data_IF_142178933856
#
_entry.id   IF_142178933856
#
_cell.length_a   1.000
_cell.length_b   1.000
_cell.length_c   1.000
_cell.angle_alpha   90.00
_cell.angle_beta   90.00
_cell.angle_gamma   90.00
#
_symmetry.space_group_name_H-M   'P 1'
#
loop_
_entity.id
_entity.type
_entity.pdbx_description
1 polymer ?
#
# COMPACT_ATOMS: atom_id res chain seq x y z
N UNK A 1 -22.91 17.14 25.79
CA UNK A 1 -21.64 16.30 25.71
C UNK A 1 -21.13 16.93 24.41
N UNK A 2 -19.48 17.16 24.76
CA UNK A 2 -18.53 17.75 23.60
C UNK A 2 -17.78 16.55 23.01
N UNK A 3 -17.69 16.54 21.74
CA UNK A 3 -16.59 15.98 21.40
C UNK A 3 -15.11 15.32 22.06
N UNK A 4 -14.74 16.12 23.44
CA UNK A 4 -13.87 16.05 24.55
C UNK A 4 -14.43 15.10 25.39
N UNK A 5 -15.50 15.42 25.87
CA UNK A 5 -15.94 14.11 27.01
C UNK A 5 -16.40 12.89 26.23
N UNK A 6 -16.65 12.82 25.14
CA UNK A 6 -16.71 11.84 23.93
C UNK A 6 -15.77 11.07 24.42
N UNK A 7 -14.56 11.50 23.88
CA UNK A 7 -13.16 10.98 23.88
C UNK A 7 -12.75 10.75 25.51
N UNK A 8 -13.06 11.33 26.11
CA UNK A 8 -12.99 11.20 27.78
C UNK A 8 -13.93 9.47 27.94
N UNK A 9 -15.32 9.43 27.55
CA UNK A 9 -15.97 8.29 28.01
C UNK A 9 -15.03 7.08 27.51
N UNK A 10 -13.97 7.10 26.31
CA UNK A 10 -13.53 6.19 25.61
C UNK A 10 -12.15 5.83 26.33
N UNK A 11 -11.94 6.50 27.52
CA UNK A 11 -10.78 6.57 28.17
C UNK A 11 -9.71 7.30 27.78
N UNK A 12 -9.43 7.94 26.99
CA UNK A 12 -8.53 9.45 26.94
C UNK A 12 -8.75 10.71 27.64
N UNK A 13 -7.23 10.28 28.37
CA UNK A 13 -7.28 11.84 29.89
C UNK A 13 -7.27 13.41 28.65
N UNK A 14 -7.95 14.13 29.76
CA UNK A 14 -7.18 15.53 29.35
C UNK A 14 -6.40 15.53 29.39
N UNK A 15 -5.00 15.31 29.86
CA UNK A 15 -3.94 15.08 29.01
C UNK A 15 -3.65 15.28 27.84
N UNK A 16 -3.61 14.01 27.78
CA UNK A 16 -3.46 13.51 26.07
C UNK A 16 -4.52 14.19 24.81
N UNK A 17 -5.51 14.31 25.47
CA UNK A 17 -6.48 15.29 24.43
C UNK A 17 -5.48 16.77 24.36
N UNK A 18 -5.43 17.63 25.43
CA UNK A 18 -4.87 18.79 24.68
C UNK A 18 -3.43 18.86 24.49
N UNK A 19 -2.54 17.45 24.61
CA UNK A 19 -1.40 16.99 23.68
C UNK A 19 -2.14 17.37 22.73
N UNK A 20 -2.62 16.22 22.30
CA UNK A 20 -2.95 15.98 20.69
C UNK A 20 -3.42 17.11 20.06
N UNK A 21 -4.08 18.19 20.91
CA UNK A 21 -4.85 19.37 20.20
C UNK A 21 -3.33 19.97 19.75
N UNK A 22 -2.47 20.33 20.82
CA UNK A 22 -1.40 21.10 20.52
C UNK A 22 -0.56 21.25 19.39
N UNK A 23 -0.30 19.57 19.43
CA UNK A 23 0.42 18.69 17.77
C UNK A 23 -0.35 18.81 16.94
N UNK A 24 -1.67 18.89 16.83
CA UNK A 24 -2.53 18.86 15.63
C UNK A 24 -2.79 20.91 14.97
N UNK A 25 -2.82 21.50 15.90
CA UNK A 25 -2.86 23.18 15.67
C UNK A 25 -1.29 23.54 14.78
N UNK A 26 -0.35 22.80 15.09
CA UNK A 26 1.24 23.15 14.44
C UNK A 26 0.85 22.10 13.32
N UNK A 27 0.01 21.53 12.60
CA UNK A 27 -0.13 20.33 11.17
C UNK A 27 -0.60 21.48 10.10
N UNK A 28 -1.54 22.07 10.60
CA UNK A 28 -2.37 22.63 9.44
C UNK A 28 -2.08 22.98 7.82
N UNK A 29 -0.88 23.16 8.28
CA UNK A 29 -0.03 23.41 6.39
C UNK A 29 -0.02 21.59 5.58
N UNK A 30 0.31 20.93 6.39
CA UNK A 30 0.51 19.36 6.13
C UNK A 30 -0.44 18.66 5.51
N UNK A 31 -1.38 19.02 6.31
CA UNK A 31 -3.38 18.73 6.33
C UNK A 31 -3.94 19.18 5.23
N UNK A 32 -3.47 20.67 5.19
CA UNK A 32 -4.11 20.99 4.05
C UNK A 32 -3.66 21.04 2.50
N UNK A 33 -2.36 20.39 2.83
CA UNK A 33 -1.59 20.23 1.08
C UNK A 33 -2.19 18.48 1.16
N UNK A 34 -2.25 17.70 2.32
CA UNK A 34 -3.82 16.67 1.86
C UNK A 34 -4.48 16.66 1.40
N UNK A 35 -5.54 17.61 1.72
CA UNK A 35 -6.93 17.92 1.35
C UNK A 35 -6.44 18.23 -0.15
N UNK A 36 -5.49 18.96 -0.37
CA UNK A 36 -5.24 19.34 -2.05
C UNK A 36 -5.34 18.29 -3.06
N UNK A 37 -4.31 17.41 -2.37
CA UNK A 37 -4.23 16.28 -3.23
C UNK A 37 -5.59 15.17 -3.60
N UNK A 38 -6.13 15.36 -2.31
CA UNK A 38 -6.97 14.63 -2.34
C UNK A 38 -8.16 14.97 -3.59
N UNK A 39 -8.28 16.54 -3.21
CA UNK A 39 -9.39 17.01 -3.88
C UNK A 39 -9.13 16.96 -6.03
N UNK A 40 -7.73 16.78 -6.44
CA UNK A 40 -7.42 16.62 -7.43
C UNK A 40 -7.66 14.69 -7.95
N UNK A 41 -7.37 13.78 -6.99
CA UNK A 41 -7.18 12.84 -7.14
C UNK A 41 -9.17 12.55 -7.26
N UNK A 42 -9.70 13.32 -6.43
CA UNK A 42 -11.00 12.84 -6.68
C UNK A 42 -11.78 13.63 -8.25
N UNK A 43 -11.27 14.61 -8.38
CA UNK A 43 -11.93 15.16 -10.18
C UNK A 43 -11.07 13.98 -10.79
N UNK A 44 -9.64 13.34 -10.56
CA UNK A 44 -9.13 12.39 -12.09
C UNK A 44 -10.22 11.30 -11.83
N UNK A 45 -10.83 10.74 -11.06
CA UNK A 45 -11.21 9.25 -10.45
C UNK A 45 -12.40 9.78 -11.24
N UNK A 46 -13.65 10.77 -11.07
CA UNK A 46 -14.87 11.10 -11.64
C UNK A 46 -14.83 11.09 -12.91
N UNK A 47 -13.43 11.79 -13.58
CA UNK A 47 -13.49 12.62 -14.81
C UNK A 47 -13.41 11.18 -15.49
N UNK A 48 -12.45 9.71 -14.82
CA UNK A 48 -12.69 8.76 -15.18
C UNK A 48 -14.04 7.95 -15.67
N UNK A 49 -14.61 8.07 -14.36
CA UNK A 49 -15.74 7.55 -14.41
C UNK A 49 -16.85 8.03 -15.83
N UNK A 50 -16.96 9.48 -16.05
CA UNK A 50 -17.47 10.38 -16.59
C UNK A 50 -16.98 9.71 -18.32
N UNK A 51 -15.98 9.85 -18.19
CA UNK A 51 -14.91 9.62 -19.62
C UNK A 51 -16.03 8.21 -20.53
N UNK A 52 -15.87 6.74 -19.38
CA UNK A 52 -16.22 5.76 -19.78
C UNK A 52 -17.38 6.00 -19.41
N UNK A 53 -18.37 6.60 -19.33
CA UNK A 53 -19.92 6.74 -18.95
C UNK A 53 -20.47 5.73 -17.94
N UNK A 54 -19.95 6.00 -16.67
CA UNK A 54 -20.64 4.71 -16.09
C UNK A 54 -22.21 4.98 -15.40
N UNK A 55 -22.52 3.71 -15.54
CA UNK A 55 -24.24 3.78 -15.34
C UNK A 55 -24.29 2.49 -14.78
N UNK A 56 -25.67 2.84 -14.61
CA UNK A 56 -26.42 1.64 -13.57
C UNK A 56 -26.45 0.17 -13.93
N UNK A 57 -26.25 -0.16 -15.29
CA UNK A 57 -26.15 -1.52 -15.80
C UNK A 57 -25.11 -2.53 -15.59
N UNK A 58 -23.52 -1.14 -15.26
CA UNK A 58 -22.89 -1.78 -15.10
C UNK A 58 -22.14 -2.40 -13.58
N UNK A 59 -23.46 -2.02 -12.96
CA UNK A 59 -23.34 -2.83 -11.25
C UNK A 59 -23.58 -4.15 -11.47
N UNK A 60 -24.58 -4.58 -12.65
CA UNK A 60 -25.39 -6.13 -12.85
C UNK A 60 -23.90 -7.32 -12.65
N UNK A 61 -24.71 -8.20 -11.78
CA UNK A 61 -24.29 -9.44 -11.14
C UNK A 61 -23.60 -10.46 -12.51
N UNK A 62 -22.53 -10.97 -13.02
CA UNK A 62 -22.44 -11.90 -13.51
C UNK A 62 -21.99 -13.10 -13.14
N UNK A 63 -22.05 -14.94 -13.53
CA UNK A 63 -21.81 -15.47 -12.85
C UNK A 63 -21.03 -16.36 -13.95
N UNK A 64 -20.40 -17.81 -13.62
CA UNK A 64 -20.12 -18.51 -14.40
C UNK A 64 -18.50 -18.05 -15.44
N UNK A 65 -18.71 -17.95 -16.28
CA UNK A 65 -17.92 -17.76 -17.28
C UNK A 65 -17.97 -15.68 -17.30
N UNK A 66 -19.01 -15.40 -17.07
CA UNK A 66 -18.74 -14.13 -17.21
C UNK A 66 -18.22 -13.43 -18.38
N UNK A 67 -19.15 -14.18 -19.77
CA UNK A 67 -18.82 -13.34 -20.78
C UNK A 67 -19.78 -12.20 -21.07
N UNK A 68 -19.26 -11.34 -22.06
CA UNK A 68 -19.49 -9.81 -22.26
C UNK A 68 -20.06 -9.22 -20.93
N UNK A 69 -19.59 -9.26 -20.06
CA UNK A 69 -19.60 -8.28 -18.97
C UNK A 69 -19.04 -6.83 -18.79
N UNK A 70 -19.89 -6.58 -19.47
CA UNK A 70 -19.67 -4.67 -19.56
C UNK A 70 -19.78 -3.95 -18.26
N UNK A 71 -19.88 -4.86 -17.26
CA UNK A 71 -19.58 -3.61 -15.67
C UNK A 71 -18.11 -3.90 -15.59
N UNK A 72 -17.84 -5.07 -15.70
CA UNK A 72 -16.10 -5.84 -15.09
C UNK A 72 -15.26 -4.51 -16.19
N UNK A 73 -15.73 -4.48 -17.88
CA UNK A 73 -14.57 -3.82 -18.80
C UNK A 73 -15.05 -2.80 -18.65
N UNK A 74 -15.97 -2.27 -18.42
CA UNK A 74 -15.71 -0.87 -17.87
C UNK A 74 -15.17 -0.69 -16.55
N UNK A 75 -14.87 -1.23 -15.84
CA UNK A 75 -13.66 -0.87 -14.80
C UNK A 75 -12.80 -0.80 -15.04
N UNK A 76 -12.21 -2.00 -16.03
CA UNK A 76 -10.91 -1.81 -16.41
C UNK A 76 -10.50 -0.89 -17.12
N UNK A 77 -11.25 -0.20 -17.91
CA UNK A 77 -10.75 1.12 -18.47
C UNK A 77 -11.05 2.79 -17.56
N UNK A 78 -12.06 2.56 -16.60
CA UNK A 78 -12.04 3.26 -16.04
C UNK A 78 -10.52 3.48 -14.79
N UNK A 79 -10.11 2.16 -14.92
CA UNK A 79 -8.77 2.13 -13.92
C UNK A 79 -7.52 2.34 -14.75
N UNK A 80 -7.68 2.28 -16.05
CA UNK A 80 -6.64 2.62 -17.38
C UNK A 80 -6.48 4.30 -17.49
N UNK A 81 -7.60 4.64 -17.50
CA UNK A 81 -7.74 6.21 -17.17
C UNK A 81 -6.94 6.91 -15.83
N UNK A 82 -7.48 6.12 -14.79
CA UNK A 82 -7.06 7.42 -13.87
C UNK A 82 -5.21 6.67 -13.80
N UNK A 83 -4.98 5.74 -13.99
CA UNK A 83 -3.40 5.57 -14.01
C UNK A 83 -2.76 6.13 -15.49
N UNK A 84 -3.40 6.56 -16.32
CA UNK A 84 -3.35 7.10 -17.50
C UNK A 84 -2.46 5.92 -18.57
N UNK A 85 -2.91 4.68 -18.37
CA UNK A 85 -2.64 3.70 -19.10
C UNK A 85 -3.32 3.46 -20.43
N UNK A 86 -2.72 2.16 -21.35
CA UNK A 86 -3.45 1.66 -22.53
C UNK A 86 -4.19 0.40 -21.83
N UNK A 87 -4.03 -0.41 -20.78
CA UNK A 87 -5.38 -1.17 -20.12
C UNK A 87 -4.70 -1.29 -18.57
N UNK A 88 -6.00 -1.94 -18.36
CA UNK A 88 -5.89 -2.28 -16.77
C UNK A 88 -6.68 -4.08 -16.55
N UNK A 89 -6.12 -4.79 -15.63
CA UNK A 89 -6.88 -5.74 -15.42
C UNK A 89 -6.96 -5.58 -14.00
N UNK A 90 -8.65 -5.65 -13.65
CA UNK A 90 -9.28 -5.29 -12.52
C UNK A 90 -9.82 -6.46 -11.75
N UNK A 91 -9.86 -7.26 -11.01
CA UNK A 91 -11.03 -8.42 -10.96
C UNK A 91 -10.51 -9.16 -9.39
N UNK A 92 -12.30 -9.68 -8.90
CA UNK A 92 -11.79 -10.49 -7.81
C UNK A 92 -11.01 -11.96 -7.69
N UNK A 93 -10.86 -12.24 -8.48
CA UNK A 93 -10.24 -13.52 -8.93
C UNK A 93 -8.60 -13.14 -8.62
N UNK A 94 -8.47 -12.06 -8.66
CA UNK A 94 -7.03 -11.71 -8.32
C UNK A 94 -6.75 -11.20 -6.62
N UNK A 95 -6.40 -12.42 -5.97
CA UNK A 95 -7.05 -13.03 -4.59
C UNK A 95 -6.50 -11.92 -3.43
N UNK A 96 -5.34 -11.63 -4.10
CA UNK A 96 -4.67 -10.36 -2.58
C UNK A 96 -3.02 -10.03 -4.08
N UNK A 97 -2.35 -8.54 -2.97
CA UNK A 97 -1.52 -8.18 -3.64
C UNK A 97 -0.39 -9.01 -4.13
N UNK A 98 0.04 -9.62 -3.26
CA UNK A 98 1.36 -10.54 -3.68
C UNK A 98 0.77 -11.41 -4.68
N UNK A 99 -0.62 -12.11 -4.81
CA UNK A 99 -1.02 -12.62 -6.22
C UNK A 99 -1.09 -11.60 -7.82
N UNK A 100 -1.64 -10.79 -7.26
CA UNK A 100 -1.24 -9.80 -8.52
C UNK A 100 0.40 -9.44 -9.04
N UNK A 101 0.87 -9.02 -7.97
CA UNK A 101 2.33 -9.29 -7.78
C UNK A 101 3.09 -10.38 -8.63
N UNK A 102 2.60 -11.96 -8.19
CA UNK A 102 2.83 -13.17 -8.88
C UNK A 102 2.76 -13.07 -10.57
N UNK A 103 1.27 -12.70 -10.55
CA UNK A 103 0.69 -12.73 -12.05
C UNK A 103 1.71 -12.20 -12.54
N UNK A 104 1.48 -10.73 -12.75
CA UNK A 104 2.60 -9.49 -13.27
C UNK A 104 3.71 -9.98 -13.57
N UNK A 105 4.98 -10.56 -12.69
CA UNK A 105 6.00 -11.13 -13.08
C UNK A 105 5.96 -12.87 -13.68
N UNK A 106 4.78 -13.56 -13.08
CA UNK A 106 4.97 -14.90 -14.26
C UNK A 106 4.50 -14.77 -15.26
N UNK A 107 3.58 -13.75 -15.52
CA UNK A 107 3.25 -13.69 -17.16
C UNK A 107 4.00 -13.08 -18.09
N UNK A 108 4.76 -12.30 -17.69
CA UNK A 108 5.81 -11.19 -18.23
C UNK A 108 7.61 -11.61 -18.45
N UNK A 109 7.85 -12.71 -17.51
CA UNK A 109 9.21 -13.60 -17.53
C UNK A 109 8.94 -14.43 -18.24
N UNK A 110 9.68 -14.99 -18.90
CA UNK A 110 9.99 -16.46 -19.43
C UNK A 110 11.85 -17.48 -18.85
N UNK A 111 11.26 -18.37 -19.28
CA UNK A 111 12.50 -19.23 -18.55
C UNK A 111 13.62 -18.35 -19.33
N UNK A 112 14.57 -18.20 -18.81
CA UNK A 112 16.11 -17.73 -19.44
C UNK A 112 16.17 -16.25 -18.22
N UNK A 113 15.10 -15.74 -18.67
CA UNK A 113 14.75 -14.19 -18.44
C UNK A 113 15.41 -14.05 -16.86
N UNK A 114 15.87 -12.67 -16.65
CA UNK A 114 16.40 -12.42 -15.44
C UNK A 114 15.45 -11.24 -14.94
N UNK A 115 14.77 -10.75 -13.51
CA UNK A 115 14.72 -10.29 -12.79
C UNK A 115 15.22 -9.81 -11.68
N UNK A 116 15.60 -8.20 -11.82
CA UNK A 116 16.03 -7.08 -11.37
C UNK A 116 15.48 -6.49 -10.25
N UNK A 117 15.99 -6.20 -9.29
CA UNK A 117 15.29 -5.32 -7.80
C UNK A 117 16.42 -4.13 -7.70
N UNK A 118 15.91 -2.93 -8.11
CA UNK A 118 17.52 -2.31 -7.96
C UNK A 118 16.97 -1.87 -6.80
N UNK A 119 16.37 -1.53 -5.80
CA UNK A 119 15.88 -1.17 -4.57
C UNK A 119 15.76 -1.86 -3.36
N UNK A 120 16.76 -2.95 -3.28
CA UNK A 120 17.02 -3.54 -2.30
C UNK A 120 16.22 -4.92 -2.34
N UNK A 121 15.87 -5.86 -1.26
CA UNK A 121 15.35 -6.92 -1.41
C UNK A 121 13.67 -6.53 -1.71
N UNK A 122 12.78 -7.23 -2.26
CA UNK A 122 11.85 -7.47 -2.14
C UNK A 122 11.14 -7.39 -0.73
N UNK A 123 9.70 -7.55 -0.69
CA UNK A 123 9.03 -7.56 0.02
C UNK A 123 8.45 -9.39 0.41
N UNK A 124 8.94 -9.20 1.81
CA UNK A 124 8.63 -10.61 2.55
C UNK A 124 7.89 -11.71 1.52
N UNK A 125 6.77 -11.55 1.02
CA UNK A 125 5.61 -12.80 0.79
C UNK A 125 6.12 -12.73 -0.84
N UNK A 126 6.92 -11.82 -1.59
CA UNK A 126 7.42 -12.07 -2.77
C UNK A 126 8.23 -12.95 -2.90
N UNK A 127 8.96 -13.11 -1.62
CA UNK A 127 10.83 -13.75 -1.62
C UNK A 127 10.51 -15.42 -2.18
N UNK A 128 9.35 -16.38 -1.83
CA UNK A 128 8.93 -17.53 -2.53
C UNK A 128 8.49 -17.12 -3.13
N UNK A 129 7.70 -16.36 -4.02
CA UNK A 129 7.25 -16.18 -5.45
C UNK A 129 8.06 -16.19 -6.18
N UNK A 130 9.26 -15.12 -5.82
CA UNK A 130 10.63 -14.82 -6.76
C UNK A 130 11.46 -16.75 -7.07
N UNK A 131 11.38 -17.12 -5.40
CA UNK A 131 12.39 -18.30 -5.28
C UNK A 131 13.56 -17.86 -4.27
N UNK A 132 14.19 -16.39 -4.15
CA UNK A 132 15.01 -16.49 -3.02
C UNK A 132 14.94 -17.13 -1.58
N UNK A 133 13.64 -17.31 -0.98
CA UNK A 133 13.33 -18.44 -0.26
C UNK A 133 12.89 -19.91 -1.26
N UNK A 134 13.10 -20.87 -1.20
CA UNK A 134 12.83 -21.84 -1.91
C UNK A 134 11.12 -22.37 -1.65
N UNK A 135 10.62 -21.90 -2.59
CA UNK A 135 9.62 -22.33 -2.78
C UNK A 135 8.82 -23.16 -3.92
N UNK A 136 7.71 -24.57 -3.79
CA UNK A 136 7.29 -25.22 -5.06
C UNK A 136 6.84 -24.03 -5.90
N UNK A 137 6.56 -23.80 -7.28
CA UNK A 137 5.78 -22.70 -7.99
C UNK A 137 6.87 -21.94 -8.27
N UNK A 138 7.54 -21.62 -7.60
CA UNK A 138 8.39 -20.38 -7.38
C UNK A 138 8.86 -19.89 -9.09
N UNK A 139 9.32 -18.60 -9.28
CA UNK A 139 9.83 -18.03 -10.56
C UNK A 139 11.34 -18.83 -11.04
N UNK A 140 11.77 -19.02 -10.26
CA UNK A 140 13.11 -19.84 -10.50
C UNK A 140 13.17 -21.19 -10.33
N UNK A 141 11.84 -22.38 -9.90
CA UNK A 141 11.73 -23.72 -10.93
C UNK A 141 11.12 -23.50 -12.32
N UNK A 142 10.61 -22.17 -12.71
CA UNK A 142 10.77 -21.74 -14.30
C UNK A 142 12.03 -21.31 -15.37
N UNK A 143 13.03 -21.51 -14.25
CA UNK A 143 14.54 -20.76 -14.92
C UNK A 143 14.30 -19.60 -15.02
N UNK A 144 13.50 -19.11 -14.22
CA UNK A 144 14.02 -17.47 -14.23
C UNK A 144 14.81 -17.01 -13.03
N UNK A 145 15.65 -16.41 -13.27
CA UNK A 145 17.11 -15.59 -12.71
C UNK A 145 16.40 -14.45 -11.64
N UNK A 146 17.06 -14.19 -10.51
CA UNK A 146 16.76 -13.08 -9.94
C UNK A 146 18.19 -12.25 -9.46
N UNK A 147 18.40 -10.98 -9.52
CA UNK A 147 19.13 -10.12 -9.28
C UNK A 147 18.60 -9.32 -8.61
N UNK A 148 19.40 -8.76 -7.71
CA UNK A 148 19.16 -7.31 -6.37
C UNK A 148 20.50 -6.45 -6.62
N UNK A 149 20.24 -5.04 -6.35
CA UNK A 149 21.14 -3.92 -6.17
C UNK A 149 20.50 -3.07 -5.35
N UNK A 150 21.54 -3.18 -3.85
CA UNK A 150 20.86 -2.50 -2.50
C UNK A 150 20.70 -1.11 -2.69
N UNK A 151 20.17 -0.39 -2.08
CA UNK A 151 20.09 1.27 -1.72
C UNK A 151 22.10 1.23 -1.45
N UNK A 152 22.21 3.08 -1.71
CA UNK A 152 23.56 2.87 -1.00
C UNK A 152 22.93 3.34 0.80
N UNK A 153 24.41 3.47 1.10
CA UNK A 153 23.85 3.69 2.89
C UNK A 153 23.31 4.88 3.41
N UNK A 154 23.24 6.11 2.51
CA UNK A 154 22.26 7.32 2.23
C UNK A 154 20.81 6.67 2.10
N UNK A 155 20.65 6.34 1.61
CA UNK A 155 18.72 5.68 0.82
C UNK A 155 18.93 5.82 -0.81
N UNK A 156 20.48 6.39 -1.26
CA UNK A 156 19.80 6.62 -2.96
C UNK A 156 19.81 5.22 -3.43
N UNK A 157 19.93 5.61 -4.71
CA UNK A 157 19.69 4.74 -5.62
C UNK A 157 21.33 4.35 -6.00
N UNK A 158 22.07 3.40 -5.65
CA UNK A 158 23.11 3.20 -6.91
C UNK A 158 23.33 2.49 -8.02
N UNK A 159 23.18 3.80 -8.62
CA UNK A 159 23.36 3.60 -10.32
C UNK A 159 24.54 3.28 -11.46
N UNK A 160 25.49 2.96 -10.28
CA UNK A 160 26.50 2.32 -11.12
C UNK A 160 26.73 0.74 -10.63
N UNK A 161 26.07 0.11 -9.34
CA UNK A 161 25.67 -0.90 -9.14
C UNK A 161 24.56 -1.61 -10.40
N UNK A 162 23.41 -0.48 -10.09
CA UNK A 162 22.58 -0.96 -11.22
C UNK A 162 22.31 -1.28 -12.64
N UNK A 163 23.65 -0.30 -13.09
CA UNK A 163 24.16 -0.11 -14.76
C UNK A 163 25.04 -2.17 -14.69
N UNK A 164 25.89 -1.82 -13.67
CA UNK A 164 26.92 -3.25 -13.81
C UNK A 164 25.65 -4.23 -14.11
N UNK A 165 24.83 -4.61 -13.45
CA UNK A 165 23.71 -5.28 -13.02
C UNK A 165 22.32 -5.67 -14.33
N UNK A 166 22.54 -4.76 -14.91
CA UNK A 166 21.68 -4.92 -16.09
C UNK A 166 22.25 -5.61 -17.53
N UNK A 167 22.10 -6.62 -17.98
CA UNK A 167 22.62 -6.72 -19.25
C UNK A 167 21.56 -7.68 -20.20
N UNK A 168 22.12 -8.70 -21.03
CA UNK A 168 20.65 -9.11 -22.18
C UNK A 168 19.63 -9.66 -21.96
N UNK A 169 19.92 -10.47 -20.51
CA UNK A 169 18.65 -11.67 -20.02
C UNK A 169 17.68 -10.33 -18.95
N UNK A 170 18.19 -9.58 -18.38
CA UNK A 170 17.46 -9.02 -17.79
C UNK A 170 16.25 -8.50 -17.96
N UNK A 171 15.31 -8.84 -18.04
CA UNK A 171 14.03 -8.30 -18.96
C UNK A 171 12.99 -7.41 -18.26
N UNK A 172 13.10 -7.55 -17.06
CA UNK A 172 11.72 -7.09 -16.36
C UNK A 172 12.68 -6.38 -14.86
N UNK A 173 12.58 -5.24 -14.52
CA UNK A 173 13.28 -4.48 -13.14
C UNK A 173 11.62 -4.29 -12.24
N UNK A 174 11.45 -4.56 -11.06
CA UNK A 174 10.70 -4.41 -10.13
C UNK A 174 11.01 -3.64 -9.15
N UNK A 175 10.28 -2.60 -9.41
CA UNK A 175 10.55 -1.36 -7.74
C UNK A 175 9.36 -1.19 -6.74
N UNK A 176 9.69 -1.89 -5.74
CA UNK A 176 8.96 -1.68 -4.31
C UNK A 176 8.82 -0.04 -4.09
N UNK A 177 7.93 0.25 -4.37
CA UNK A 177 7.68 1.89 -3.80
C UNK A 177 7.65 2.20 -2.31
N UNK A 178 6.85 1.58 -1.55
CA UNK A 178 6.14 1.94 -0.48
C UNK A 178 7.46 0.72 0.88
N UNK A 179 7.97 0.92 1.93
CA UNK A 179 9.25 0.45 2.53
C UNK A 179 9.00 -0.78 3.07
N UNK A 180 7.44 -1.11 3.48
CA UNK A 180 7.41 -2.21 3.87
C UNK A 180 7.85 -2.40 5.34
N UNK A 181 8.53 -2.90 5.89
CA UNK A 181 9.16 -3.30 7.47
C UNK A 181 10.87 -2.63 6.92
N UNK A 182 10.75 -1.89 5.78
CA UNK A 182 12.51 -1.53 5.88
C UNK A 182 12.38 -0.03 6.70
N UNK A 183 13.61 0.26 6.98
CA UNK A 183 14.40 1.13 7.51
C UNK A 183 14.19 2.54 6.23
N UNK A 184 14.32 2.43 5.19
CA UNK A 184 14.32 3.15 3.93
C UNK A 184 13.37 4.25 3.94
N UNK A 185 13.73 5.06 3.01
CA UNK A 185 12.32 6.07 2.88
C UNK A 185 11.28 5.10 2.19
N UNK A 186 10.14 5.47 1.63
CA UNK A 186 9.41 5.10 0.43
C UNK A 186 9.38 6.45 -0.66
N UNK A 187 9.48 5.63 -1.82
CA UNK A 187 9.84 6.67 -3.29
C UNK A 187 8.86 7.35 -3.79
N UNK A 188 8.97 8.58 -4.16
CA UNK A 188 8.23 9.83 -4.77
C UNK A 188 8.29 9.46 -6.47
N UNK A 189 6.87 9.68 -6.37
CA UNK A 189 6.73 8.92 -8.05
C UNK A 189 7.89 9.59 -8.91
N UNK A 190 8.36 11.18 -8.69
CA UNK A 190 9.68 11.46 -9.22
C UNK A 190 11.05 10.48 -8.72
N UNK A 191 11.19 10.33 -8.04
CA UNK A 191 12.40 9.16 -7.75
C UNK A 191 12.54 8.33 -8.88
N UNK A 192 11.44 7.04 -8.83
CA UNK A 192 10.85 6.29 -9.19
C UNK A 192 10.69 6.69 -11.04
N UNK A 193 10.47 7.74 -11.42
CA UNK A 193 10.68 8.05 -13.00
C UNK A 193 11.73 8.47 -13.01
N UNK A 194 12.74 9.10 -12.05
CA UNK A 194 14.05 9.08 -12.40
C UNK A 194 15.33 7.71 -12.70
N UNK A 195 14.72 6.70 -11.71
CA UNK A 195 15.26 5.40 -12.02
C UNK A 195 14.63 4.67 -12.83
N UNK A 196 13.35 4.96 -13.34
CA UNK A 196 12.92 4.69 -14.81
C UNK A 196 13.46 4.46 -16.10
N UNK A 197 13.65 6.01 -15.93
CA UNK A 197 14.78 6.67 -17.13
C UNK A 197 16.14 5.89 -16.95
N UNK A 198 16.75 6.37 -16.13
CA UNK A 198 17.97 5.45 -15.95
C UNK A 198 18.20 3.66 -16.09
N UNK A 199 16.99 3.15 -16.25
CA UNK A 199 16.92 1.50 -16.36
C UNK A 199 16.78 1.53 -17.84
N UNK A 200 15.92 2.48 -18.30
CA UNK A 200 15.63 2.26 -19.77
C UNK A 200 16.60 3.16 -20.68
N UNK A 201 17.76 4.02 -19.86
CA UNK A 201 18.79 4.47 -20.61
C UNK A 201 20.28 3.30 -20.95
N UNK A 202 19.91 1.84 -19.51
CA UNK A 202 20.71 0.97 -20.18
C UNK A 202 20.40 -0.18 -20.74
N UNK A 203 19.28 -0.19 -21.36
CA UNK A 203 18.29 -1.29 -21.41
C UNK A 203 17.04 -1.22 -21.92
N UNK A 204 16.71 -0.11 -23.31
CA UNK A 204 15.52 0.06 -23.69
C UNK A 204 14.13 -0.33 -23.67
N UNK A 205 14.34 -2.12 -24.11
CA UNK A 205 12.96 -2.31 -23.85
C UNK A 205 13.25 -3.25 -22.76
N UNK A 206 13.63 -2.83 -21.55
CA UNK A 206 13.28 -3.34 -20.32
C UNK A 206 12.13 -2.72 -19.55
N UNK A 207 11.87 -3.89 -19.11
CA UNK A 207 10.08 -3.75 -18.25
C UNK A 207 10.15 -3.54 -16.71
N UNK A 208 9.71 -2.04 -16.91
CA UNK A 208 9.81 -1.35 -15.79
C UNK A 208 8.31 -1.59 -14.82
N UNK A 209 8.04 -2.31 -13.45
CA UNK A 209 7.16 -3.20 -12.76
C UNK A 209 7.37 -2.15 -11.59
N UNK A 210 6.29 -1.60 -11.17
CA UNK A 210 5.87 -0.70 -9.88
C UNK A 210 4.83 -1.54 -9.06
N UNK A 211 5.72 -2.08 -7.83
CA UNK A 211 4.66 -2.66 -6.76
C UNK A 211 4.16 -1.20 -6.32
N UNK A 212 3.29 -0.57 -6.12
CA UNK A 212 2.24 0.74 -5.69
C UNK A 212 1.24 0.33 -5.02
N UNK A 213 1.43 -0.62 -3.76
CA UNK A 213 0.80 -0.90 -3.26
C UNK A 213 1.36 0.33 -1.68
N UNK A 214 0.03 0.90 -1.13
CA UNK A 214 0.52 2.22 -0.35
C UNK A 214 0.15 3.01 -0.98
N UNK A 215 1.00 3.23 -2.03
CA UNK A 215 1.14 4.78 -2.55
C UNK A 215 0.28 5.39 -3.15
N UNK A 216 -0.55 4.64 -3.90
CA UNK A 216 -1.75 5.26 -4.75
C UNK A 216 -2.40 5.91 -4.29
N UNK A 217 -2.82 7.52 -5.13
CA UNK A 217 -3.15 8.81 -4.66
C UNK A 217 -2.98 9.20 -3.64
N UNK A 218 -2.02 9.21 -2.89
CA UNK A 218 -0.81 9.78 -2.01
C UNK A 218 -0.15 10.99 -2.82
N UNK A 219 -0.07 10.93 -4.26
CA UNK A 219 0.12 11.84 -5.06
C UNK A 219 -0.42 12.57 -6.12
N UNK A 220 -0.28 13.26 -6.88
CA UNK A 220 -1.13 13.59 -7.78
C UNK A 220 -1.19 13.05 -9.03
N UNK A 221 0.46 12.09 -9.06
CA UNK A 221 1.01 11.58 -10.54
C UNK A 221 0.90 9.91 -9.99
N UNK A 222 0.98 8.85 -10.44
CA UNK A 222 1.13 7.66 -10.77
C UNK A 222 2.71 7.17 -10.96
N UNK A 223 2.73 6.12 -11.06
CA UNK A 223 4.65 5.77 -11.31
C UNK A 223 4.25 5.48 -13.25
N UNK A 224 3.28 5.36 -13.94
CA UNK A 224 2.92 5.08 -15.12
C UNK A 224 2.73 6.68 -15.84
N UNK A 225 2.66 7.50 -14.88
CA UNK A 225 2.73 8.78 -15.67
C UNK A 225 4.57 9.38 -16.03
N UNK A 226 5.45 8.54 -15.04
CA UNK A 226 6.58 8.77 -15.40
C UNK A 226 7.42 7.36 -15.86
N UNK A 227 6.60 6.88 -16.74
CA UNK A 227 7.42 5.74 -17.48
C UNK A 227 7.58 4.27 -16.91
N UNK A 228 6.63 3.83 -16.07
CA UNK A 228 6.39 2.21 -15.06
C UNK A 228 5.64 1.83 -16.75
N UNK A 229 5.77 0.47 -17.07
CA UNK A 229 5.17 -0.36 -18.01
C UNK A 229 4.41 -0.75 -17.70
N UNK A 230 4.06 -1.31 -16.05
CA UNK A 230 3.26 -2.07 -15.95
C UNK A 230 3.30 -1.59 -13.56
N UNK A 231 2.02 -1.39 -13.39
CA UNK A 231 1.64 -0.98 -11.72
C UNK A 231 0.68 -1.91 -11.08
N UNK A 232 0.99 -1.99 -9.88
CA UNK A 232 0.23 -3.28 -9.34
C UNK A 232 -0.16 -3.33 -8.05
N UNK A 233 -1.45 -3.07 -7.83
CA UNK A 233 -1.61 -3.52 -6.23
C UNK A 233 -2.52 -4.52 -6.05
N UNK A 234 -3.36 -3.88 -4.68
CA UNK A 234 -4.25 -4.44 -4.19
C UNK A 234 -5.69 -3.83 -3.74
N UNK A 235 -6.79 -5.00 -4.31
CA UNK A 235 -8.05 -3.62 -4.41
C UNK A 235 -8.49 -3.61 -2.70
N UNK A 236 -8.01 -4.57 -1.12
CA UNK A 236 -7.78 -4.41 0.02
C UNK A 236 -7.35 -3.30 0.51
N UNK A 237 -6.56 -2.52 -0.10
CA UNK A 237 -5.39 -1.26 -0.19
C UNK A 237 -6.55 -0.24 0.01
N UNK A 238 -5.26 0.75 -0.50
CA UNK A 238 -5.92 2.30 -1.23
C UNK A 238 -7.01 2.14 -1.96
N UNK A 239 -7.08 1.86 -3.13
CA UNK A 239 -8.15 1.59 -4.51
C UNK A 239 -9.48 1.26 -3.83
N UNK A 240 -8.95 0.33 -3.01
CA UNK A 240 -10.67 -0.34 -2.57
C UNK A 240 -11.43 0.58 -1.73
N UNK A 241 -10.77 1.73 -1.32
CA UNK A 241 -11.79 2.57 -0.29
C UNK A 241 -11.93 1.71 1.08
N UNK A 242 -11.92 1.09 0.98
CA UNK A 242 -12.33 0.45 2.54
C UNK A 242 -13.80 -0.85 1.96
N UNK A 243 -14.36 -0.51 0.91
CA UNK A 243 -15.47 -1.06 0.69
C UNK A 243 -15.02 -2.66 -0.71
N UNK A 244 -13.99 -2.62 -1.39
CA UNK A 244 -13.67 -3.81 -1.76
C UNK A 244 -13.35 -5.03 -0.93
N UNK A 245 -13.66 -6.11 -0.59
CA UNK A 245 -13.63 -7.51 0.30
C UNK A 245 -12.90 -8.64 -0.27
N UNK A 246 -11.93 -7.97 -1.50
CA UNK A 246 -11.00 -8.93 -1.95
C UNK A 246 -10.47 -8.15 -3.69
N UNK A 247 -9.82 -8.87 -4.22
CA UNK A 247 -9.37 -8.33 -5.14
C UNK A 247 -7.87 -7.77 -5.75
N UNK A 248 -7.50 -7.77 -6.59
CA UNK A 248 -6.35 -6.69 -7.07
C UNK A 248 -6.14 -5.80 -8.53
N UNK A 249 -5.01 -5.34 -8.87
CA UNK A 249 -5.41 -4.11 -10.24
C UNK A 249 -3.88 -4.76 -10.76
N UNK A 250 -3.69 -5.00 -12.14
CA UNK A 250 -2.74 -4.08 -12.97
C UNK A 250 -3.23 -3.52 -14.08
N UNK A 251 -1.86 -2.42 -14.05
CA UNK A 251 -2.60 -1.31 -15.18
C UNK A 251 -0.96 -0.79 -15.52
N UNK A 252 -0.98 -0.68 -17.02
CA UNK A 252 0.05 -0.61 -17.98
C UNK A 252 -0.47 -0.82 -19.29
N UNK A 253 0.77 -1.31 -20.28
CA UNK A 253 0.96 -1.56 -21.31
C UNK A 253 -0.03 -2.39 -22.12
N UNK A 254 -0.56 -2.18 -22.81
CA UNK A 254 -1.91 -3.57 -23.34
C UNK A 254 -1.07 -4.67 -23.43
N UNK A 255 -0.11 -4.82 -24.16
CA UNK A 255 0.94 -6.00 -24.56
C UNK A 255 1.21 -6.90 -23.10
N UNK A 256 1.40 -6.04 -22.18
CA UNK A 256 1.71 -7.02 -20.73
C UNK A 256 0.69 -7.00 -20.28
N UNK A 257 -0.69 -6.60 -20.10
CA UNK A 257 -1.86 -6.74 -19.53
C UNK A 257 -2.39 -8.23 -20.32
N UNK A 258 -2.55 -8.36 -21.74
CA UNK A 258 -3.16 -9.07 -22.08
C UNK A 258 -2.54 -10.19 -21.74
N UNK A 259 -1.07 -10.85 -21.37
CA UNK A 259 -0.41 -11.49 -20.84
C UNK A 259 -0.43 -12.12 -19.59
N UNK A 260 -1.21 -10.65 -18.74
CA UNK A 260 -1.30 -11.23 -17.40
C UNK A 260 -2.66 -11.62 -17.79
N UNK A 261 -3.44 -11.58 -18.35
CA UNK A 261 -5.02 -11.70 -18.51
C UNK A 261 -5.24 -13.50 -18.75
N UNK A 262 -4.12 -13.98 -19.69
CA UNK A 262 -3.90 -15.26 -19.91
C UNK A 262 -2.97 -15.94 -18.83
N UNK A 263 -2.41 -15.35 -17.56
CA UNK A 263 -1.84 -15.99 -16.94
C UNK A 263 -2.48 -16.31 -16.04
N UNK A 264 -4.11 -15.19 -15.87
CA UNK A 264 -4.94 -15.01 -14.90
C UNK A 264 -5.96 -16.32 -14.99
N UNK A 265 -6.24 -16.45 -16.46
CA UNK A 265 -7.32 -17.63 -16.85
C UNK A 265 -6.49 -18.28 -17.09
N UNK A 266 -6.03 -18.22 -18.97
CA UNK A 266 -5.57 -19.47 -19.56
C UNK A 266 -5.35 -18.75 -21.17
N UNK A 267 -4.13 -19.31 -21.70
CA UNK A 267 -3.84 -18.89 -23.14
C UNK A 267 -5.21 -19.16 -23.77
N UNK A 268 -5.65 -17.83 -24.72
CA UNK A 268 -6.67 -17.88 -25.41
C UNK A 268 -8.04 -17.83 -24.95
N UNK A 269 -8.23 -17.65 -23.49
CA UNK A 269 -9.53 -17.17 -22.86
C UNK A 269 -9.03 -15.70 -22.40
N UNK A 270 -8.46 -14.96 -21.80
CA UNK A 270 -7.41 -13.87 -21.54
C UNK A 270 -8.35 -12.93 -20.60
N UNK A 271 -8.63 -11.51 -21.06
CA UNK A 271 -10.03 -11.13 -20.41
C UNK A 271 -11.14 -11.56 -20.63
N UNK A 272 -11.78 -12.38 -21.43
CA UNK A 272 -12.74 -12.13 -21.79
C UNK A 272 -13.52 -13.31 -20.86
N UNK A 273 -13.07 -14.31 -19.80
CA UNK A 273 -13.97 -14.78 -18.75
C UNK A 273 -13.20 -13.91 -17.79
N UNK A 274 -14.01 -14.07 -16.33
CA UNK A 274 -13.93 -13.83 -14.88
C UNK A 274 -14.99 -12.90 -15.04
N UNK A 275 -16.48 -13.66 -14.07
CA UNK A 275 -17.75 -13.54 -13.48
C UNK A 275 -17.09 -12.25 -12.54
N UNK A 276 -17.69 -11.06 -12.13
CA UNK A 276 -17.96 -10.07 -11.27
C UNK A 276 -17.95 -10.76 -9.83
N UNK A 277 -19.09 -11.38 -9.96
CA UNK A 277 -19.75 -12.02 -8.31
C UNK A 277 -20.67 -10.97 -7.89
N UNK A 278 -20.70 -10.13 -8.82
CA UNK A 278 -21.68 -8.81 -7.91
C UNK A 278 -20.45 -7.99 -6.74
N UNK A 279 -19.49 -7.71 -7.36
CA UNK A 279 -18.58 -7.19 -6.34
C UNK A 279 -18.52 -5.85 -6.71
N UNK A 280 -18.70 -5.35 -7.92
CA UNK A 280 -18.53 -4.20 -8.88
C UNK A 280 -19.26 -2.91 -7.77
N UNK A 281 -20.35 -3.28 -7.98
CA UNK A 281 -20.33 -1.98 -6.81
C UNK A 281 -19.91 -1.45 -5.68
N UNK A 282 -18.97 -2.20 -4.75
CA UNK A 282 -17.73 -1.98 -4.10
C UNK A 282 -16.88 -1.48 -4.81
N UNK A 283 -16.45 -1.72 -5.77
CA UNK A 283 -15.03 -1.84 -6.58
C UNK A 283 -14.89 0.01 -6.81
N UNK A 284 -16.05 -0.18 -7.78
CA UNK A 284 -16.41 1.32 -8.16
C UNK A 284 -16.10 2.42 -7.39
N UNK A 285 -17.61 2.02 -6.40
CA UNK A 285 -17.60 2.85 -5.28
C UNK A 285 -16.33 3.07 -3.67
N UNK A 286 -15.96 1.88 -4.36
CA UNK A 286 -13.90 1.96 -3.49
C UNK A 286 -13.50 2.86 -3.89
N UNK A 287 -13.51 2.95 -5.37
CA UNK A 287 -12.26 3.64 -6.19
C UNK A 287 -12.70 5.09 -6.02
N UNK A 288 -14.00 5.27 -5.98
CA UNK A 288 -14.67 6.50 -5.61
C UNK A 288 -14.23 6.81 -4.57
N UNK A 289 -14.42 6.69 -3.67
CA UNK A 289 -14.02 6.95 -2.06
C UNK A 289 -12.18 7.20 -1.83
N UNK A 290 -11.43 6.19 -2.65
CA UNK A 290 -10.41 5.84 -2.22
C UNK A 290 -9.28 7.57 -2.24
N UNK A 291 -9.83 8.95 -2.66
CA UNK A 291 -8.75 9.62 -2.42
C UNK A 291 -9.07 10.19 -1.18
N UNK A 292 -10.42 10.09 -0.72
CA UNK A 292 -10.80 10.66 0.71
C UNK A 292 -9.97 9.75 1.87
N UNK A 293 -10.54 8.76 1.25
CA UNK A 293 -9.58 7.73 2.56
C UNK A 293 -8.53 7.51 2.64
N UNK A 294 -7.44 7.49 1.94
CA UNK A 294 -6.10 7.45 1.39
C UNK A 294 -5.89 9.07 2.13
N UNK A 295 -6.70 10.24 2.06
CA UNK A 295 -6.40 11.22 2.29
C UNK A 295 -6.28 11.23 4.34
N UNK A 296 -7.58 10.50 4.84
CA UNK A 296 -7.38 10.22 6.09
C UNK A 296 -6.66 9.12 6.44
N UNK A 297 -6.15 8.29 5.83
CA UNK A 297 -5.03 7.45 6.14
C UNK A 297 -3.37 8.12 6.20
N UNK A 298 -3.21 9.19 5.29
CA UNK A 298 -2.15 10.16 5.48
C UNK A 298 -2.12 11.64 6.43
N UNK A 299 -3.04 11.76 6.72
CA UNK A 299 -3.68 12.48 7.86
C UNK A 299 -3.37 12.16 9.04
N UNK A 300 -3.67 10.65 9.37
CA UNK A 300 -3.29 9.87 10.33
C UNK A 300 -1.82 9.84 10.18
N UNK A 301 -1.24 9.22 9.68
CA UNK A 301 0.23 8.90 9.33
C UNK A 301 1.11 10.44 10.11
N UNK A 302 0.88 11.43 9.28
CA UNK A 302 1.38 13.14 9.66
C UNK A 302 0.66 13.28 11.13
N UNK A 303 -0.39 12.87 11.60
CA UNK A 303 -0.51 13.28 13.25
C UNK A 303 0.12 12.22 14.11
N UNK A 304 0.05 11.16 13.56
CA UNK A 304 1.03 10.09 14.49
C UNK A 304 2.70 10.71 14.96
N UNK A 305 3.34 10.44 13.30
CA UNK A 305 4.38 11.71 13.34
C UNK A 305 4.64 12.96 14.47
N UNK A 306 3.76 13.76 13.79
CA UNK A 306 3.64 14.84 15.09
C UNK A 306 3.69 14.57 16.09
N UNK A 307 2.84 13.50 16.87
CA UNK A 307 2.68 13.45 17.99
C UNK A 307 4.05 12.59 18.98
N UNK A 308 4.22 12.07 18.18
CA UNK A 308 6.03 10.85 18.85
C UNK A 308 7.27 11.63 18.71
N UNK A 309 7.03 12.29 17.63
CA UNK A 309 8.42 13.27 17.07
C UNK A 309 8.41 14.31 18.57
N UNK A 310 7.07 14.72 18.92
CA UNK A 310 7.24 15.82 19.64
C UNK A 310 7.61 15.42 21.32
N UNK A 311 7.29 14.25 21.42
CA UNK A 311 7.42 13.71 22.75
C UNK A 311 8.97 12.74 22.56
N UNK A 312 10.49 13.36 21.70
CA UNK A 312 11.29 12.74 21.33
C UNK A 312 12.00 11.17 20.54
N UNK A 313 10.64 10.42 20.26
CA UNK A 313 10.78 9.22 19.38
C UNK A 313 11.14 9.89 18.01
N UNK A 314 11.99 8.68 17.50
CA UNK A 314 12.45 9.31 16.13
C UNK A 314 11.09 8.63 15.42
N UNK A 315 11.32 9.21 14.33
CA UNK A 315 9.61 8.79 13.50
C UNK A 315 10.64 8.94 12.05
N UNK A 316 9.48 7.99 10.88
CA UNK A 316 9.70 7.62 9.55
C UNK A 316 8.58 7.69 9.01
N UNK A 317 8.44 8.35 7.92
CA UNK A 317 8.97 9.76 7.51
C UNK A 317 8.52 10.93 8.91
N UNK A 318 9.06 11.96 8.68
CA UNK A 318 9.07 13.48 9.61
C UNK A 318 8.04 13.61 10.03
N UNK A 319 7.25 14.39 10.45
CA UNK A 319 5.89 15.08 10.52
C UNK A 319 5.57 16.36 9.27
N UNK A 320 6.44 16.63 9.13
CA UNK A 320 6.70 17.78 7.71
C UNK A 320 7.36 17.43 6.65
N UNK A 321 8.08 16.02 6.56
CA UNK A 321 8.11 15.76 5.37
C UNK A 321 6.69 15.66 4.12
N UNK A 322 7.14 15.44 3.07
CA UNK A 322 5.98 14.90 2.12
C UNK A 322 5.60 13.37 2.25
N UNK A 323 5.04 12.80 2.07
CA UNK A 323 4.34 11.48 2.00
C UNK A 323 4.03 11.12 0.92
N UNK A 324 4.89 9.95 0.87
CA UNK A 324 4.91 8.88 -0.48
C UNK A 324 4.14 7.87 -0.35
N UNK A 325 3.51 7.29 0.85
CA UNK A 325 2.95 6.16 0.97
C UNK A 325 1.64 6.68 2.58
N UNK A 326 1.36 5.50 2.98
CA UNK A 326 0.39 5.84 3.86
C UNK A 326 0.74 5.51 5.32
N UNK A 327 2.27 4.81 5.17
CA UNK A 327 2.97 3.90 6.41
C UNK A 327 3.84 5.21 7.35
N UNK A 328 3.64 5.29 8.68
CA UNK A 328 4.63 6.14 9.54
C UNK A 328 5.19 4.76 10.68
N UNK A 329 6.30 4.65 10.39
CA UNK A 329 7.01 4.14 11.65
C UNK A 329 7.49 5.14 12.55
N UNK A 330 7.25 4.05 13.88
CA UNK A 330 8.05 5.05 15.05
C UNK A 330 8.69 4.31 15.70
N UNK A 331 9.52 4.47 16.16
CA UNK A 331 11.07 3.19 17.02
C UNK A 331 10.63 4.23 18.22
N UNK A 332 10.05 2.63 18.96
CA UNK A 332 9.50 2.99 20.21
C UNK A 332 10.28 2.75 21.49
N UNK A 333 11.53 1.84 21.11
CA UNK A 333 12.85 1.55 21.96
C UNK A 333 12.80 0.45 22.19
N UNK A 334 11.68 -0.29 22.93
CA UNK A 334 11.59 -1.19 23.87
C UNK A 334 9.91 -1.90 23.39
N UNK A 335 10.36 -3.57 24.00
CA UNK A 335 8.64 -4.75 23.12
C UNK A 335 7.54 -3.58 23.98
N UNK A 336 7.93 -3.46 25.27
CA UNK A 336 6.51 -3.27 26.27
C UNK A 336 6.09 -1.86 25.57
N UNK A 337 6.74 -0.82 25.09
CA UNK A 337 6.15 0.45 23.95
C UNK A 337 5.61 0.17 22.88
N UNK A 338 6.14 -0.73 21.96
CA UNK A 338 5.70 -1.78 20.97
C UNK A 338 4.28 -2.28 21.26
N UNK A 339 4.17 -3.03 22.32
CA UNK A 339 2.85 -3.85 22.53
C UNK A 339 1.96 -2.48 22.79
N UNK A 340 2.38 -1.85 24.05
CA UNK A 340 1.46 -0.56 24.62
C UNK A 340 0.73 0.36 23.55
N UNK A 341 1.27 0.61 22.11
CA UNK A 341 1.28 0.91 21.40
C UNK A 341 0.06 0.32 20.09
N UNK A 342 0.36 -0.93 20.34
CA UNK A 342 -0.61 -1.90 19.39
C UNK A 342 -1.91 -1.99 20.15
N UNK A 343 -2.04 -2.21 21.66
CA UNK A 343 -2.97 -2.11 22.51
C UNK A 343 -4.27 -1.34 22.19
N UNK A 344 -3.53 0.00 22.24
CA UNK A 344 -3.92 1.49 22.07
C UNK A 344 -4.84 1.37 20.21
N UNK A 345 -4.13 0.86 18.98
CA UNK A 345 -4.43 1.06 18.44
C UNK A 345 -5.83 -0.34 18.12
N UNK A 346 -5.49 -1.37 18.81
CA UNK A 346 -6.72 -2.15 18.79
C UNK A 346 -7.86 -1.79 19.53
N UNK A 347 -7.93 -1.18 20.69
CA UNK A 347 -8.75 -0.79 21.72
C UNK A 347 -9.43 0.46 21.08
N UNK A 348 -8.78 0.98 19.80
CA UNK A 348 -9.54 2.08 18.90
C UNK A 348 -10.47 1.48 17.85
N UNK A 349 -10.19 0.08 17.21
CA UNK A 349 -10.54 -1.05 16.11
C UNK A 349 -12.22 -0.85 16.21
N UNK A 350 -13.19 -0.52 15.48
CA UNK A 350 -14.29 -1.54 14.93
C UNK A 350 -14.61 -2.70 15.39
N UNK A 351 -13.67 -3.25 14.99
CA UNK A 351 -13.87 -5.01 15.33
C UNK A 351 -13.10 -5.26 15.84
N UNK A 352 -13.44 -6.32 17.43
CA UNK A 352 -12.64 -6.85 18.00
C UNK A 352 -11.74 -6.03 18.93
N UNK A 353 -12.56 -4.77 19.08
CA UNK A 353 -11.73 -3.97 20.15
C UNK A 353 -11.24 -4.03 21.52
N UNK A 354 -12.13 -5.08 22.22
CA UNK A 354 -12.02 -6.12 23.38
C UNK A 354 -11.03 -6.81 22.97
N UNK A 355 -10.06 -7.51 22.52
CA UNK A 355 -8.61 -8.01 22.16
C UNK A 355 -7.80 -7.62 22.90
N UNK A 356 -7.10 -8.03 23.24
CA UNK A 356 -5.50 -7.78 23.35
C UNK A 356 -4.48 -8.32 22.64
N UNK A 357 -3.61 -7.27 21.58
CA UNK A 357 -2.88 -8.07 20.79
C UNK A 357 -1.23 -8.50 21.36
N UNK A 358 -1.13 -9.43 21.54
CA UNK A 358 0.62 -9.86 21.58
C UNK A 358 1.37 -10.14 20.76
N UNK A 359 2.75 -10.15 20.73
CA UNK A 359 3.43 -11.19 19.99
C UNK A 359 3.43 -12.60 19.99
N UNK A 360 3.52 -12.90 18.45
CA UNK A 360 3.69 -14.36 18.26
C UNK A 360 4.67 -14.76 16.94
N UNK A 361 4.97 -15.90 16.89
CA UNK A 361 5.53 -16.31 15.46
C UNK A 361 4.70 -16.04 14.39
N UNK A 362 4.91 -15.52 13.26
CA UNK A 362 3.88 -15.32 12.13
C UNK A 362 5.14 -16.40 11.10
N UNK A 363 3.83 -16.90 10.33
CA UNK A 363 4.39 -17.44 8.89
C UNK A 363 5.24 -16.53 8.32
N UNK A 364 6.50 -16.70 7.82
CA UNK A 364 7.45 -15.43 7.06
C UNK A 364 8.68 -14.35 7.86
N UNK A 365 8.23 -14.37 8.68
CA UNK A 365 8.83 -13.77 9.31
C UNK A 365 9.81 -14.61 10.61
N UNK A 366 10.88 -13.91 10.43
CA UNK A 366 12.30 -14.17 11.45
C UNK A 366 12.38 -13.79 12.70
N UNK A 367 11.28 -12.92 13.76
CA UNK A 367 11.04 -13.10 14.79
C UNK A 367 9.47 -12.71 14.99
N UNK A 368 9.49 -12.57 16.15
CA UNK A 368 7.58 -12.30 17.00
C UNK A 368 7.27 -11.20 16.07
N UNK A 369 6.33 -11.12 15.82
CA UNK A 369 5.54 -9.61 15.21
C UNK A 369 4.40 -9.62 15.94
N UNK A 370 3.95 -8.34 16.64
CA UNK A 370 2.76 -7.84 17.24
C UNK A 370 2.07 -7.26 16.09
N UNK A 371 0.68 -7.40 16.12
CA UNK A 371 -0.30 -6.57 15.12
C UNK A 371 -1.67 -6.46 15.73
N UNK A 372 -1.92 -5.59 15.71
CA UNK A 372 -3.17 -4.45 15.98
C UNK A 372 -3.74 -4.33 14.39
N UNK A 373 -5.00 -4.74 14.61
CA UNK A 373 -5.75 -4.94 13.42
C UNK A 373 -7.28 -5.29 13.65
N UNK A 374 -8.23 -4.16 13.63
CA UNK A 374 -9.51 -4.61 13.62
C UNK A 374 -10.25 -3.72 12.47
N UNK A 375 -10.18 -4.63 11.43
CA UNK A 375 -10.58 -3.93 10.19
C UNK A 375 -12.18 -4.56 9.79
N UNK A 376 -12.95 -3.99 8.88
CA UNK A 376 -14.00 -5.06 8.56
C UNK A 376 -13.55 -5.94 7.17
N UNK A 377 -12.40 -5.52 6.43
CA UNK A 377 -12.11 -6.51 5.07
C UNK A 377 -10.64 -6.63 5.71
N UNK A 378 -10.55 -8.48 6.45
CA UNK A 378 -8.92 -9.25 6.80
C UNK A 378 -8.25 -8.67 5.80
N UNK A 379 -7.14 -8.13 6.54
CA UNK A 379 -5.54 -7.17 5.83
C UNK A 379 -5.82 -6.61 5.33
N UNK A 380 -6.77 -5.66 5.46
CA UNK A 380 -7.07 -4.65 4.67
C UNK A 380 -6.35 -3.43 5.18
N UNK A 381 -5.13 -2.84 4.90
CA UNK A 381 -4.36 -2.24 5.79
C UNK A 381 -4.64 -0.57 5.45
N UNK A 382 -5.41 -0.04 4.69
CA UNK A 382 -6.20 0.63 4.50
C UNK A 382 -7.24 1.35 5.48
N UNK A 383 -7.60 0.28 6.68
CA UNK A 383 -8.06 0.50 7.58
C UNK A 383 -6.95 0.83 8.79
N UNK A 384 -7.42 1.09 9.85
CA UNK A 384 -6.46 1.63 10.58
C UNK A 384 -6.31 0.28 11.58
N UNK A 385 -4.37 0.42 11.30
CA UNK A 385 -3.76 -0.72 11.96
C UNK A 385 -2.45 -0.38 12.50
N UNK A 386 -1.90 -1.17 12.59
CA UNK A 386 -0.01 -0.91 13.93
C UNK A 386 0.47 -2.26 13.54
N UNK A 387 1.31 -2.66 13.23
CA UNK A 387 2.01 -3.62 13.52
C UNK A 387 3.52 -3.77 13.81
N UNK A 388 4.03 -4.70 13.84
CA UNK A 388 5.99 -4.87 13.81
C UNK A 388 6.91 -5.87 14.48
N UNK A 389 8.26 -6.39 13.81
CA UNK A 389 8.82 -7.88 14.33
C UNK A 389 9.13 -7.15 15.85
N UNK A 390 9.27 -7.93 16.59
CA UNK A 390 9.45 -7.61 17.99
C UNK A 390 11.35 -8.02 18.17
N UNK A 391 12.07 -6.79 17.45
CA UNK A 391 13.68 -6.62 17.37
C UNK A 391 14.25 -4.69 17.55
N UNK A 392 15.54 -4.72 17.77
CA UNK A 392 15.56 -3.46 17.85
C UNK A 392 15.76 -2.89 16.52
N UNK A 393 15.49 -2.05 16.15
CA UNK A 393 14.81 -0.49 17.45
C UNK A 393 13.15 -0.85 17.94
N UNK A 394 12.78 -1.60 17.41
CA UNK A 394 11.63 -1.96 18.13
C UNK A 394 10.25 -0.66 17.25
N UNK A 395 10.80 -1.13 16.55
CA UNK A 395 9.50 0.04 15.44
C UNK A 395 7.94 -0.18 15.47
N UNK A 396 7.01 0.21 15.53
CA UNK A 396 5.55 0.24 14.96
C UNK A 396 5.34 0.70 13.29
N UNK A 397 4.88 0.16 12.96
CA UNK A 397 4.37 0.83 11.45
C UNK A 397 3.00 1.60 12.08
N UNK A 398 2.53 1.77 11.89
CA UNK A 398 1.22 2.73 11.67
C UNK A 398 0.72 3.20 10.89
N UNK A 399 -0.45 2.36 9.97
CA UNK A 399 -1.04 2.70 8.61
C UNK A 399 -2.40 2.59 8.92
N UNK A 400 -3.44 3.31 7.59
CA UNK A 400 -4.97 3.21 7.07
C UNK A 400 -5.77 4.23 8.15
N UNK A 401 -6.84 3.96 7.99
CA UNK A 401 -7.71 4.93 8.73
C UNK A 401 -8.92 5.23 7.88
N UNK A 402 -9.86 4.44 7.62
CA UNK A 402 -10.78 4.56 7.01
C UNK A 402 -11.88 6.53 7.30
N UNK A 403 -11.27 7.00 8.08
CA UNK A 403 -11.73 8.08 8.37
C UNK A 403 -10.85 8.94 9.33
N UNK A 404 -10.19 10.29 9.07
CA UNK A 404 -9.27 11.06 9.62
C UNK A 404 -10.04 10.88 10.97
N UNK A 405 -11.15 10.67 11.77
CA UNK A 405 -11.75 10.82 12.93
C UNK A 405 -11.24 9.87 13.84
N UNK A 406 -11.26 8.88 13.09
CA UNK A 406 -11.08 7.57 13.74
C UNK A 406 -9.52 7.14 13.73
N UNK A 407 -8.63 7.74 12.81
CA UNK A 407 -7.29 7.27 12.88
C UNK A 407 -6.65 8.83 13.60
N UNK A 408 -7.27 9.09 13.96
CA UNK A 408 -7.17 10.11 15.07
C UNK A 408 -7.24 9.68 16.29
N UNK A 409 -8.17 9.35 16.59
CA UNK A 409 -8.93 8.61 17.89
C UNK A 409 -7.82 7.06 18.59
N UNK A 410 -7.55 6.73 17.21
CA UNK A 410 -6.49 5.35 17.40
C UNK A 410 -5.24 5.78 17.86
N UNK A 411 -4.40 7.11 17.41
CA UNK A 411 -3.12 7.68 17.60
C UNK A 411 -3.66 8.12 19.31
N UNK A 412 -4.87 9.08 19.64
CA UNK A 412 -4.42 9.67 20.73
C UNK A 412 -5.10 8.28 21.86
N UNK A 413 -5.59 7.20 21.09
CA UNK A 413 -5.67 5.91 22.48
C UNK A 413 -4.18 4.93 22.17
N UNK A 414 -3.15 5.30 21.83
CA UNK A 414 -1.96 4.73 21.63
C UNK A 414 -1.18 5.01 22.62
N UNK A 415 -1.45 7.33 22.74
CA UNK A 415 -0.90 7.74 23.65
C UNK A 415 -1.08 7.19 24.72
N UNK A 416 -2.45 7.36 24.87
CA UNK A 416 -3.12 6.89 26.45
C UNK A 416 -2.45 5.41 26.56
N UNK A 417 -2.45 4.61 26.08
CA UNK A 417 -2.04 3.24 26.65
C UNK A 417 -0.43 2.98 26.95
N UNK A 418 0.37 3.64 26.29
CA UNK A 418 2.26 4.83 26.75
C UNK A 418 2.03 5.41 27.72
N UNK A 419 1.10 6.14 28.14
CA UNK A 419 1.11 6.88 29.07
C UNK A 419 0.49 6.42 30.42
N UNK A 420 -0.28 5.31 30.59
CA UNK A 420 -0.70 4.57 31.42
C UNK A 420 0.30 3.14 32.18
N UNK A 421 1.14 3.32 30.85
CA UNK A 421 2.36 2.17 31.15
C UNK A 421 3.22 2.56 31.83
N UNK A 422 3.40 4.08 31.83
CA UNK A 422 4.90 4.88 31.62
C UNK A 422 5.45 5.06 31.11
N UNK A 423 5.50 4.70 30.07
CA UNK A 423 6.71 4.52 28.45
C UNK A 423 6.23 5.79 28.03
N UNK A 424 5.86 7.39 28.17
CA UNK A 424 6.06 8.52 27.49
C UNK A 424 6.44 9.12 28.66
N UNK A 425 7.66 10.44 27.98
CA UNK A 425 7.90 11.35 28.38
C UNK A 425 6.80 12.07 28.97
N UNK A 426 6.75 13.38 29.67
CA UNK A 426 5.94 14.13 30.47
C UNK A 426 4.93 14.79 29.19
N UNK A 427 3.89 14.59 29.05
CA UNK A 427 3.01 15.09 27.86
C UNK A 427 2.44 16.43 28.11
#
# INVERSE_FOLDING_TARGET
MTTNEMYQQLGISPKVLDFGQRVLDGLDEEMSRVDNIAEYNQAKVLSAMHKNRLNATHFNLSSGYGYDDEGRDNLERVYADVFHTEAALVRPQITCGTHALALALGANLLPGDELLSPVGAPYDTLEEVIGIRPSPGSLREYGVSYRQVDLLPDGSFDYDGIRAAIHEKTKLVTIQRSKGYATRPSFSVEEIGQLIAFCKSCKPDIICMVDNCYGELVERQEPTDVGADIVVGSLIKNLGGGLAPTGGYVCGRQDLIDRCAYRLSAPGLGKEVGANLGLLTSFYQGLFLAPTVVASAVKGAIFTAGCYEALGFRVIPGSREVRRDIIQAVELGSREAMCAFCKGIQAAAPVDSYVTPEPWAMPGYDSDVIMAAGAFVQGASIELSADGPIRPPYAVYFQGGLTWYHAKLGVLMSLQKLHDAGLLPDL
#
